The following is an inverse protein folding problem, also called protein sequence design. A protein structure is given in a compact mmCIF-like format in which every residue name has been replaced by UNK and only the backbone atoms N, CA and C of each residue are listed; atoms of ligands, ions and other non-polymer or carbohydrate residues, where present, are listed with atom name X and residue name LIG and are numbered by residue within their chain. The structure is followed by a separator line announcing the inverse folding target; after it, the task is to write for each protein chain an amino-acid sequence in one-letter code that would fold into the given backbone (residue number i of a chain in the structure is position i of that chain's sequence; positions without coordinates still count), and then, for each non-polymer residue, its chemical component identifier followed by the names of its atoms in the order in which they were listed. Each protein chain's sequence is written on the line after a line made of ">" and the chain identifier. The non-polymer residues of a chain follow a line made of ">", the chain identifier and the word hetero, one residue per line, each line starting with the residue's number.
data_IF_845409386211
#
_entry.id   IF_845409386211
#
_cell.length_a   1.000
_cell.length_b   1.000
_cell.length_c   1.000
_cell.angle_alpha   90.00
_cell.angle_beta   90.00
_cell.angle_gamma   90.00
#
_symmetry.space_group_name_H-M   'P 1'
#
loop_
_entity.id
_entity.type
_entity.pdbx_description
1 polymer ?
#
# COMPACT_ATOMS: atom_id res chain seq x y z
N UNK A 1 25.86 -1.18 -23.37
CA UNK A 1 26.00 -0.81 -22.15
C UNK A 1 25.37 -2.30 -21.64
N UNK A 2 25.50 -2.03 -20.35
CA UNK A 2 24.56 -3.50 -19.66
C UNK A 2 24.15 -3.31 -18.63
N UNK A 3 22.63 -3.57 -18.18
CA UNK A 3 21.98 -2.91 -17.01
C UNK A 3 21.09 -4.27 -16.79
N UNK A 4 21.34 -4.46 -15.49
CA UNK A 4 20.15 -5.12 -14.63
C UNK A 4 19.45 -4.88 -13.98
N UNK A 5 18.09 -5.68 -13.89
CA UNK A 5 17.02 -5.39 -12.62
C UNK A 5 16.71 -6.89 -11.84
N UNK A 6 16.68 -6.48 -11.09
CA UNK A 6 15.74 -7.17 -9.77
C UNK A 6 14.76 -7.46 -9.27
N UNK A 7 13.81 -8.14 -9.68
CA UNK A 7 12.18 -7.97 -9.06
C UNK A 7 12.06 -9.16 -8.15
N UNK A 8 11.60 -8.93 -6.82
CA UNK A 8 11.21 -10.03 -6.21
C UNK A 8 9.10 -10.03 -5.87
N UNK A 9 9.14 -11.34 -6.81
CA UNK A 9 7.58 -11.54 -7.01
C UNK A 9 6.91 -12.51 -6.24
N UNK A 10 5.67 -12.59 -6.18
CA UNK A 10 4.65 -13.41 -5.36
C UNK A 10 4.43 -15.13 -6.15
N UNK A 11 5.10 -15.10 -7.56
CA UNK A 11 4.63 -16.28 -8.59
C UNK A 11 5.59 -17.46 -7.51
N UNK A 12 4.38 -18.54 -7.79
CA UNK A 12 4.87 -19.78 -6.89
C UNK A 12 5.69 -20.74 -8.61
N UNK A 13 6.51 -21.53 -8.52
CA UNK A 13 6.98 -21.92 -9.32
C UNK A 13 6.68 -22.47 -10.34
N UNK A 14 5.41 -23.38 -10.02
CA UNK A 14 3.87 -24.10 -10.91
C UNK A 14 4.09 -22.81 -12.29
N UNK A 15 4.04 -21.09 -12.06
CA UNK A 15 3.51 -20.16 -13.06
C UNK A 15 4.52 -19.67 -13.46
N UNK A 16 5.86 -20.37 -13.69
CA UNK A 16 6.89 -19.34 -13.93
C UNK A 16 7.00 -18.82 -15.82
N UNK A 17 6.37 -20.24 -16.38
CA UNK A 17 6.37 -20.55 -17.96
C UNK A 17 5.19 -19.77 -18.40
N UNK A 18 3.84 -19.96 -17.18
CA UNK A 18 2.86 -19.26 -17.48
C UNK A 18 3.03 -17.47 -17.42
N UNK A 19 4.00 -16.68 -16.82
CA UNK A 19 4.17 -15.78 -16.56
C UNK A 19 5.08 -15.40 -18.13
N UNK A 20 5.97 -15.45 -17.89
CA UNK A 20 6.86 -15.89 -19.51
C UNK A 20 6.04 -15.26 -20.67
N UNK A 21 4.97 -16.56 -20.74
CA UNK A 21 4.08 -16.80 -21.98
C UNK A 21 3.26 -15.76 -22.13
N UNK A 22 2.65 -14.97 -20.24
CA UNK A 22 2.31 -13.86 -20.81
C UNK A 22 2.29 -12.40 -21.07
N UNK A 23 4.06 -12.23 -20.41
CA UNK A 23 4.84 -10.88 -21.14
C UNK A 23 4.77 -10.72 -22.52
N UNK A 24 5.06 -12.45 -23.50
CA UNK A 24 5.71 -12.46 -24.41
C UNK A 24 4.01 -12.14 -25.35
N UNK A 25 3.01 -12.89 -24.85
CA UNK A 25 1.47 -12.27 -25.35
C UNK A 25 1.13 -11.22 -25.23
N UNK A 26 1.75 -10.26 -24.29
CA UNK A 26 1.20 -8.18 -24.22
C UNK A 26 1.94 -7.51 -24.75
N UNK A 27 3.72 -8.16 -25.26
CA UNK A 27 5.02 -7.17 -25.58
C UNK A 27 5.22 -7.37 -27.72
N UNK A 28 5.65 -6.11 -27.77
CA UNK A 28 5.34 -6.00 -28.98
C UNK A 28 7.41 -6.33 -29.50
N UNK A 29 7.59 -7.38 -28.85
CA UNK A 29 9.03 -8.33 -28.89
C UNK A 29 8.67 -8.87 -30.21
N UNK A 30 10.11 -8.70 -31.09
CA UNK A 30 10.73 -9.48 -32.12
C UNK A 30 11.79 -10.03 -31.72
N UNK A 31 12.10 -11.65 -32.57
CA UNK A 31 13.54 -12.84 -32.17
C UNK A 31 12.91 -13.46 -30.82
N UNK A 32 11.66 -13.04 -30.27
CA UNK A 32 11.10 -14.00 -28.84
C UNK A 32 11.32 -15.21 -28.74
N UNK A 33 11.88 -15.68 -27.79
CA UNK A 33 12.11 -17.33 -27.39
C UNK A 33 12.31 -17.44 -25.88
N UNK A 34 11.32 -18.58 -25.55
CA UNK A 34 11.21 -19.24 -23.94
C UNK A 34 12.03 -20.32 -24.52
N UNK A 35 12.76 -20.30 -23.40
CA UNK A 35 13.55 -21.35 -23.01
C UNK A 35 14.14 -21.46 -21.33
N UNK A 36 13.01 -22.82 -21.13
CA UNK A 36 12.91 -22.94 -19.88
C UNK A 36 12.27 -21.76 -19.01
N UNK A 37 13.20 -21.50 -17.73
CA UNK A 37 12.90 -20.33 -17.09
C UNK A 37 13.28 -18.72 -17.62
N UNK A 38 13.81 -19.11 -18.84
CA UNK A 38 14.30 -17.44 -19.43
C UNK A 38 13.11 -17.30 -20.80
N UNK A 39 13.29 -16.35 -20.97
CA UNK A 39 12.80 -15.43 -22.08
C UNK A 39 13.64 -14.23 -22.27
N UNK A 40 14.17 -14.38 -23.92
CA UNK A 40 14.99 -13.61 -24.68
C UNK A 40 14.42 -12.96 -25.82
N UNK A 41 14.89 -12.04 -26.05
CA UNK A 41 14.03 -10.70 -26.84
C UNK A 41 14.60 -9.89 -27.02
N UNK A 42 14.06 -9.05 -28.48
CA UNK A 42 14.37 -7.81 -29.22
C UNK A 42 13.67 -6.64 -29.31
N UNK A 43 14.34 -5.78 -29.12
CA UNK A 43 13.15 -4.62 -29.10
C UNK A 43 13.60 -3.49 -30.13
N UNK A 44 13.48 -3.03 -31.35
CA UNK A 44 14.02 -2.01 -32.39
C UNK A 44 13.33 -0.82 -32.15
N UNK A 45 14.34 -0.17 -32.46
CA UNK A 45 14.20 1.73 -31.89
C UNK A 45 14.78 1.98 -33.48
N UNK A 46 14.47 3.36 -33.74
CA UNK A 46 15.48 4.15 -34.88
C UNK A 46 16.79 4.50 -34.70
N UNK A 47 16.78 4.90 -33.24
CA UNK A 47 18.32 4.86 -33.13
C UNK A 47 19.19 4.20 -32.61
N UNK A 48 18.56 2.32 -32.52
CA UNK A 48 19.34 1.07 -31.89
C UNK A 48 19.07 0.02 -31.91
N UNK A 49 18.99 -1.13 -31.12
CA UNK A 49 18.63 -2.58 -30.47
C UNK A 49 19.13 -2.35 -29.45
N UNK A 50 17.97 -2.91 -28.66
CA UNK A 50 17.97 -3.32 -27.58
C UNK A 50 17.56 -4.89 -27.22
N UNK A 51 18.49 -5.50 -26.54
CA UNK A 51 18.68 -6.97 -26.50
C UNK A 51 18.48 -7.56 -25.07
N UNK A 52 17.09 -7.84 -24.92
CA UNK A 52 16.59 -8.25 -23.57
C UNK A 52 16.92 -10.03 -22.88
N UNK A 53 17.08 -10.42 -22.16
CA UNK A 53 17.28 -11.42 -21.38
C UNK A 53 16.54 -11.68 -19.96
N UNK A 54 15.45 -12.00 -19.66
CA UNK A 54 14.19 -12.41 -18.44
C UNK A 54 14.16 -13.50 -17.70
N UNK A 55 14.89 -13.66 -16.75
CA UNK A 55 15.08 -14.91 -15.99
C UNK A 55 14.39 -14.82 -14.49
N UNK A 56 12.91 -15.71 -14.68
CA UNK A 56 12.07 -16.23 -13.61
C UNK A 56 12.77 -17.18 -12.69
N UNK A 57 12.23 -16.87 -11.73
CA UNK A 57 12.99 -17.81 -10.26
C UNK A 57 12.12 -17.01 -8.71
N UNK A 58 12.77 -17.88 -7.65
CA UNK A 58 12.08 -16.45 -6.66
C UNK A 58 12.32 -14.88 -6.96
N UNK A 59 13.43 -14.75 -7.28
CA UNK A 59 13.47 -13.35 -8.25
C UNK A 59 13.13 -13.57 -9.87
N UNK A 60 12.73 -12.62 -10.06
CA UNK A 60 13.02 -11.96 -12.01
C UNK A 60 14.12 -11.35 -12.10
N UNK A 61 15.26 -11.80 -12.74
CA UNK A 61 16.44 -10.90 -13.10
C UNK A 61 16.37 -10.44 -14.36
N UNK A 62 16.48 -9.29 -14.84
CA UNK A 62 15.98 -8.42 -16.35
C UNK A 62 17.24 -8.08 -16.86
N UNK A 63 18.12 -8.35 -17.94
CA UNK A 63 19.50 -7.77 -18.04
C UNK A 63 19.05 -7.19 -19.42
N UNK A 64 19.70 -5.69 -20.02
CA UNK A 64 19.30 -5.83 -21.08
C UNK A 64 20.66 -4.87 -21.37
N UNK A 65 20.93 -5.20 -23.38
CA UNK A 65 22.02 -4.75 -23.92
C UNK A 65 21.62 -4.02 -24.84
N UNK A 66 22.50 -2.52 -24.98
CA UNK A 66 21.94 -1.81 -25.57
C UNK A 66 22.93 -0.32 -26.10
N UNK A 67 22.95 0.58 -26.84
CA UNK A 67 23.42 1.19 -27.27
C UNK A 67 23.40 2.97 -25.99
N UNK A 68 24.63 3.68 -25.69
CA UNK A 68 24.26 4.57 -24.57
C UNK A 68 22.98 5.65 -25.03
N UNK A 69 22.53 5.68 -26.91
CA UNK A 69 21.48 6.87 -26.98
C UNK A 69 20.35 6.22 -26.71
N UNK A 70 19.98 5.03 -26.01
CA UNK A 70 19.02 4.33 -25.68
C UNK A 70 18.60 3.90 -24.20
N UNK A 71 19.32 4.72 -23.42
CA UNK A 71 19.29 5.05 -21.97
C UNK A 71 17.87 5.22 -21.30
N UNK A 72 17.29 6.03 -22.18
CA UNK A 72 15.71 6.61 -21.35
C UNK A 72 14.93 5.57 -21.78
N UNK A 73 14.91 5.00 -23.12
CA UNK A 73 14.34 3.79 -23.69
C UNK A 73 14.75 1.99 -22.97
N UNK A 74 15.36 2.29 -22.39
CA UNK A 74 15.60 1.18 -21.38
C UNK A 74 14.76 0.88 -19.93
N UNK A 75 14.76 2.42 -19.43
CA UNK A 75 13.90 2.74 -18.21
C UNK A 75 12.27 2.55 -18.85
N UNK A 76 11.70 2.88 -19.86
CA UNK A 76 10.56 2.71 -20.40
C UNK A 76 10.64 1.30 -20.36
N UNK A 77 10.93 0.50 -21.14
CA UNK A 77 10.76 -0.82 -21.45
C UNK A 77 11.00 -1.59 -20.27
N UNK A 78 11.83 -1.59 -19.45
CA UNK A 78 11.47 -1.68 -17.46
C UNK A 78 10.34 -1.39 -17.39
N UNK A 79 9.58 -0.58 -17.39
CA UNK A 79 8.40 -0.11 -16.52
C UNK A 79 7.45 -0.98 -16.86
N UNK A 80 7.30 -1.22 -18.39
CA UNK A 80 6.27 -2.04 -19.26
C UNK A 80 6.29 -3.07 -19.06
N UNK A 81 7.58 -4.00 -18.75
CA UNK A 81 7.69 -5.39 -18.50
C UNK A 81 7.13 -5.54 -16.73
N UNK A 82 8.12 -4.83 -16.02
CA UNK A 82 7.39 -4.26 -14.71
C UNK A 82 5.51 -4.53 -14.05
N UNK A 83 5.27 -3.63 -15.53
CA UNK A 83 3.74 -3.61 -15.40
C UNK A 83 2.85 -4.87 -16.01
N UNK A 84 3.71 -5.36 -16.82
CA UNK A 84 3.04 -6.73 -16.81
C UNK A 84 3.03 -7.84 -15.85
N UNK A 85 4.36 -8.19 -15.23
CA UNK A 85 4.45 -8.47 -13.98
C UNK A 85 3.47 -8.56 -13.34
N UNK A 86 2.94 -6.93 -12.57
CA UNK A 86 2.13 -6.62 -11.74
C UNK A 86 0.97 -7.17 -12.13
N UNK A 87 0.16 -7.47 -13.17
CA UNK A 87 -0.78 -7.41 -14.12
C UNK A 87 -1.44 -8.84 -13.73
N UNK A 88 -0.56 -9.74 -13.97
CA UNK A 88 -0.44 -11.50 -14.03
C UNK A 88 0.02 -11.69 -12.64
N UNK A 89 0.50 -10.69 -11.86
CA UNK A 89 -0.03 -10.33 -10.15
C UNK A 89 -0.81 -10.70 -9.67
N UNK A 90 -1.63 -9.73 -10.02
CA UNK A 90 -2.85 -9.59 -9.47
C UNK A 90 -4.22 -10.66 -9.75
N UNK A 91 -3.50 -11.35 -11.33
CA UNK A 91 -4.55 -12.06 -11.88
C UNK A 91 -4.40 -13.27 -10.80
N UNK A 92 -3.07 -14.28 -10.48
CA UNK A 92 -2.64 -14.73 -9.50
C UNK A 92 -3.69 -14.47 -7.70
N UNK A 93 -3.77 -13.40 -7.73
CA UNK A 93 -3.81 -13.19 -6.81
C UNK A 93 -5.75 -13.75 -6.16
N UNK A 94 -6.63 -13.27 -7.41
CA UNK A 94 -7.68 -13.86 -7.61
C UNK A 94 -8.08 -15.43 -6.95
N UNK A 95 -6.84 -16.08 -7.51
CA UNK A 95 -7.17 -17.18 -7.08
C UNK A 95 -6.23 -18.43 -6.23
N UNK A 96 -5.54 -17.24 -5.11
CA UNK A 96 -5.04 -17.46 -3.67
C UNK A 96 -5.15 -17.71 -2.54
N UNK A 97 -5.13 -18.62 -2.30
CA UNK A 97 -5.39 -18.91 -0.61
C UNK A 97 -4.37 -18.36 0.34
N UNK A 98 -4.40 -17.70 0.78
CA UNK A 98 -3.56 -17.23 2.06
C UNK A 98 -4.25 -17.73 3.38
N UNK A 99 -2.68 -18.00 4.42
CA UNK A 99 -2.77 -18.31 5.30
C UNK A 99 -1.70 -17.41 6.06
N UNK A 100 -2.19 -17.09 7.12
CA UNK A 100 -1.05 -16.23 8.33
C UNK A 100 -1.32 -16.39 10.03
N UNK A 101 -0.16 -16.03 10.47
CA UNK A 101 -0.23 -16.66 11.77
C UNK A 101 1.47 -15.98 12.72
N UNK A 102 1.07 -15.58 13.84
CA UNK A 102 1.97 -15.17 14.84
C UNK A 102 2.52 -16.08 15.58
N UNK A 103 3.84 -16.45 15.51
CA UNK A 103 4.29 -17.57 16.63
C UNK A 103 4.13 -17.19 18.14
N UNK A 104 3.04 -18.06 18.84
CA UNK A 104 3.38 -17.94 20.65
C UNK A 104 1.94 -17.29 20.47
N UNK A 105 1.16 -16.80 19.36
CA UNK A 105 -0.20 -16.11 19.51
C UNK A 105 -1.38 -16.94 19.33
N UNK A 106 -2.97 -16.53 19.60
CA UNK A 106 -3.81 -17.04 19.10
C UNK A 106 -3.85 -17.13 17.51
N UNK A 107 -4.18 -18.43 17.13
CA UNK A 107 -4.33 -17.88 15.56
C UNK A 107 -5.79 -17.63 15.22
N UNK A 108 -5.73 -16.62 14.46
CA UNK A 108 -6.95 -15.90 14.19
C UNK A 108 -7.07 -16.01 12.39
N UNK A 109 -8.29 -16.92 11.94
CA UNK A 109 -8.59 -16.96 10.79
C UNK A 109 -9.05 -15.57 10.08
N UNK A 110 -8.72 -15.59 8.70
CA UNK A 110 -8.88 -14.34 8.28
C UNK A 110 -10.52 -14.08 8.03
N UNK A 111 -11.30 -13.13 9.16
CA UNK A 111 -12.82 -13.39 8.84
C UNK A 111 -13.62 -12.67 7.98
N UNK A 112 -14.56 -13.38 7.34
CA UNK A 112 -15.97 -12.94 6.35
C UNK A 112 -15.63 -11.11 6.61
N UNK A 113 -15.87 -10.29 5.54
CA UNK A 113 -16.33 -8.87 5.42
C UNK A 113 -17.86 -8.81 6.43
N UNK A 114 -17.68 -8.76 7.74
CA UNK A 114 -19.25 -8.53 8.40
C UNK A 114 -19.45 -6.87 7.74
N UNK A 115 -20.56 -6.55 8.00
CA UNK A 115 -20.91 -5.12 8.14
C UNK A 115 -20.36 -4.63 9.30
N UNK A 116 -19.68 -4.51 10.28
CA UNK A 116 -18.84 -3.79 10.95
C UNK A 116 -18.06 -3.47 10.66
N UNK A 117 -16.99 -5.00 10.08
CA UNK A 117 -15.68 -4.50 9.20
C UNK A 117 -15.92 -4.09 8.02
N UNK A 118 -16.63 -4.02 7.32
CA UNK A 118 -17.37 -3.15 5.75
C UNK A 118 -17.39 -1.78 6.29
N UNK A 119 -17.91 -1.53 7.40
CA UNK A 119 -18.27 0.35 8.39
C UNK A 119 -16.88 0.70 8.41
N UNK A 120 -15.77 -0.14 9.18
CA UNK A 120 -14.51 0.14 9.92
C UNK A 120 -13.78 0.54 8.72
N UNK A 121 -14.09 -0.65 7.81
CA UNK A 121 -13.10 0.11 6.75
C UNK A 121 -13.27 0.68 5.57
N UNK A 122 -14.69 1.20 5.42
CA UNK A 122 -14.67 2.47 4.96
C UNK A 122 -14.29 3.89 5.89
N UNK A 123 -14.53 3.63 6.89
CA UNK A 123 -14.34 4.99 7.35
C UNK A 123 -12.71 4.99 7.58
N UNK A 124 -12.18 3.67 7.93
CA UNK A 124 -10.73 3.66 8.59
C UNK A 124 -9.90 3.48 7.52
N UNK A 125 -10.35 3.09 5.83
CA UNK A 125 -9.45 2.75 5.05
C UNK A 125 -8.52 3.78 4.23
N UNK A 126 -7.89 3.62 3.00
CA UNK A 126 -7.20 4.42 2.72
C UNK A 126 -8.14 6.00 2.40
N UNK A 127 -9.11 6.21 2.17
CA UNK A 127 -9.62 7.55 1.95
C UNK A 127 -10.93 7.92 3.12
N UNK A 128 -10.32 9.09 3.54
CA UNK A 128 -10.84 9.46 4.69
C UNK A 128 -12.16 9.95 4.62
N UNK A 129 -12.41 10.62 3.33
CA UNK A 129 -13.31 10.99 2.89
C UNK A 129 -14.80 10.62 3.64
N UNK A 130 -15.55 9.39 3.90
CA UNK A 130 -16.30 8.78 4.51
C UNK A 130 -16.56 9.42 6.18
N UNK A 131 -14.92 8.93 6.49
CA UNK A 131 -15.04 9.54 8.36
C UNK A 131 -15.09 11.12 7.90
N UNK A 132 -14.84 11.82 7.21
CA UNK A 132 -15.14 13.32 7.08
C UNK A 132 -16.27 14.08 6.94
N UNK A 133 -17.18 13.03 6.29
CA UNK A 133 -18.29 13.57 5.73
C UNK A 133 -19.37 12.98 7.36
N UNK A 134 -18.81 11.88 7.73
CA UNK A 134 -20.12 11.37 9.30
C UNK A 134 -19.45 12.19 10.33
N UNK A 135 -18.29 12.66 10.21
CA UNK A 135 -17.75 13.36 11.33
C UNK A 135 -18.69 15.41 11.21
N UNK A 136 -18.60 15.31 9.69
CA UNK A 136 -19.89 16.77 9.62
C UNK A 136 -20.70 16.81 9.47
N UNK A 137 -21.29 15.35 9.67
CA UNK A 137 -23.21 15.40 10.14
C UNK A 137 -23.30 15.94 11.33
N UNK A 138 -22.07 14.53 12.05
CA UNK A 138 -22.01 14.49 13.65
C UNK A 138 -21.97 16.42 14.07
N UNK A 139 -20.71 16.70 13.79
CA UNK A 139 -20.37 18.22 14.03
C UNK A 139 -21.92 19.32 13.60
N UNK A 140 -22.70 18.79 12.50
CA UNK A 140 -23.77 19.70 12.11
C UNK A 140 -24.82 19.51 13.43
N UNK A 141 -24.75 18.32 13.73
CA UNK A 141 -26.34 17.61 14.67
C UNK A 141 -25.82 18.53 16.12
N UNK A 142 -24.58 18.36 16.47
CA UNK A 142 -24.16 18.65 17.80
C UNK A 142 -24.39 20.77 17.72
N UNK A 143 -23.97 21.26 16.30
CA UNK A 143 -24.25 22.59 16.47
C UNK A 143 -25.74 23.16 16.64
N UNK A 144 -26.87 22.09 16.31
CA UNK A 144 -28.30 22.46 15.96
C UNK A 144 -28.74 22.38 17.48
N UNK A 145 -28.23 21.60 18.34
CA UNK A 145 -28.82 20.62 19.77
C UNK A 145 -27.97 22.21 20.54
N UNK A 146 -26.75 22.44 20.29
CA UNK A 146 -25.83 23.16 21.45
C UNK A 146 -25.41 24.21 21.38
N UNK A 147 -25.76 24.77 19.63
CA UNK A 147 -25.13 26.35 19.61
C UNK A 147 -24.22 26.38 19.57
N UNK A 148 -23.62 27.38 20.16
CA UNK A 148 -21.92 27.80 20.26
C UNK A 148 -21.17 27.10 21.30
N UNK A 149 -22.00 26.56 21.96
CA UNK A 149 -21.49 25.57 23.36
C UNK A 149 -21.05 24.36 22.31
N UNK A 150 -21.54 24.05 20.74
CA UNK A 150 -21.32 22.87 20.70
C UNK A 150 -19.30 23.13 20.37
N UNK A 151 -19.19 23.89 19.69
CA UNK A 151 -17.78 24.34 19.48
C UNK A 151 -16.19 23.94 20.24
N UNK A 152 -16.83 24.42 21.42
CA UNK A 152 -15.79 23.53 22.58
C UNK A 152 -15.93 22.38 22.55
N UNK A 153 -17.37 21.80 22.83
CA UNK A 153 -16.98 19.72 23.06
C UNK A 153 -16.83 19.27 21.58
N UNK A 154 -17.32 19.65 20.32
CA UNK A 154 -16.07 19.13 19.20
C UNK A 154 -15.02 19.24 19.39
N UNK A 155 -14.37 20.52 19.69
CA UNK A 155 -13.11 20.63 19.56
C UNK A 155 -12.50 19.43 20.98
N UNK A 156 -12.87 19.47 21.68
CA UNK A 156 -12.76 18.88 22.71
C UNK A 156 -12.56 16.87 22.90
N UNK A 157 -13.89 17.03 21.83
CA UNK A 157 -13.90 15.28 21.39
C UNK A 157 -12.86 14.91 20.70
N UNK A 158 -12.75 15.75 19.18
CA UNK A 158 -11.73 15.78 18.53
C UNK A 158 -10.35 15.17 18.38
N UNK A 159 -9.99 16.24 19.79
CA UNK A 159 -8.93 16.27 20.09
C UNK A 159 -8.51 14.89 21.32
N UNK A 160 -9.56 14.47 22.25
CA UNK A 160 -9.40 13.23 22.55
C UNK A 160 -9.39 11.91 21.87
N UNK A 161 -9.90 12.18 20.68
CA UNK A 161 -9.57 11.06 19.44
C UNK A 161 -8.51 10.54 18.97
N UNK A 162 -7.64 12.15 19.17
CA UNK A 162 -6.35 11.89 18.71
C UNK A 162 -5.51 11.33 19.57
N UNK A 163 -5.76 12.14 21.22
CA UNK A 163 -5.24 11.52 22.12
C UNK A 163 -4.86 10.42 22.37
N UNK A 164 -6.31 9.52 21.83
CA UNK A 164 -6.22 8.18 22.72
C UNK A 164 -6.11 7.26 20.97
N UNK A 165 -5.86 8.39 19.52
CA UNK A 165 -5.67 7.31 18.72
C UNK A 165 -4.81 6.22 18.50
N UNK A 166 -3.83 5.62 19.24
CA UNK A 166 -3.05 4.36 19.44
C UNK A 166 -4.02 3.53 19.90
N UNK A 167 -4.58 3.76 20.86
CA UNK A 167 -5.72 2.46 21.36
C UNK A 167 -6.45 2.38 21.37
N UNK A 168 -7.39 3.43 20.09
CA UNK A 168 -8.58 2.97 19.47
C UNK A 168 -7.99 2.37 18.09
N UNK A 169 -6.62 2.31 17.75
CA UNK A 169 -6.23 1.69 16.31
C UNK A 169 -6.02 0.42 16.51
N UNK A 170 -5.22 0.21 18.12
CA UNK A 170 -4.81 -1.16 18.31
C UNK A 170 -5.95 -2.03 18.45
N UNK A 171 -7.27 -2.01 18.40
CA UNK A 171 -8.77 -2.65 18.49
C UNK A 171 -8.84 -3.34 17.01
N UNK A 172 -7.76 -2.05 15.99
CA UNK A 172 -8.17 -2.77 14.29
C UNK A 172 -6.92 -4.11 14.20
N UNK A 173 -6.48 -4.49 15.36
CA UNK A 173 -5.46 -5.84 14.69
C UNK A 173 -5.87 -6.99 15.59
N UNK A 174 -5.46 -7.82 15.08
CA UNK A 174 -5.34 -9.26 15.23
C UNK A 174 -4.68 -9.72 16.40
N UNK A 175 -3.19 -9.08 15.79
CA UNK A 175 -2.16 -9.80 16.83
C UNK A 175 -1.36 -8.57 16.82
N UNK A 176 -0.27 -8.75 17.91
CA UNK A 176 0.74 -7.59 18.48
C UNK A 176 1.69 -8.44 18.38
N UNK A 177 2.96 -7.81 17.53
CA UNK A 177 4.17 -8.20 17.45
C UNK A 177 4.84 -7.48 18.88
N UNK A 178 6.13 -8.41 19.19
CA UNK A 178 6.70 -7.70 20.38
C UNK A 178 8.03 -8.52 20.09
N UNK A 179 9.36 -8.54 20.63
CA UNK A 179 10.59 -8.87 20.41
C UNK A 179 10.37 -10.56 21.08
N UNK A 180 9.10 -11.19 21.56
CA UNK A 180 9.17 -12.00 22.23
C UNK A 180 8.51 -13.57 20.89
N UNK A 181 7.50 -12.94 20.20
CA UNK A 181 6.93 -13.29 19.18
C UNK A 181 7.11 -12.20 17.70
N UNK A 182 8.74 -12.00 17.16
CA UNK A 182 8.87 -11.27 16.44
C UNK A 182 8.16 -11.49 14.84
N UNK A 183 8.10 -12.52 14.74
CA UNK A 183 7.84 -13.86 13.35
C UNK A 183 6.64 -13.40 12.87
N UNK A 184 5.71 -13.13 11.54
CA UNK A 184 5.07 -12.98 10.72
C UNK A 184 5.36 -14.15 10.15
N UNK A 185 4.30 -15.39 9.90
CA UNK A 185 4.63 -16.35 8.88
C UNK A 185 3.14 -16.19 7.68
N UNK A 186 3.73 -16.45 6.34
CA UNK A 186 2.54 -16.45 5.36
C UNK A 186 2.75 -17.76 4.89
N UNK A 187 1.80 -18.54 4.29
CA UNK A 187 1.77 -18.94 3.39
C UNK A 187 0.38 -19.14 2.02
N UNK A 188 1.25 -18.94 1.25
CA UNK A 188 0.39 -18.60 0.16
C UNK A 188 -0.02 -19.71 -1.28
N UNK A 189 -1.24 -20.52 -1.36
CA UNK A 189 -1.69 -21.55 -2.63
C UNK A 189 -2.12 -21.14 -3.64
N UNK A 190 -1.16 -20.94 -4.83
CA UNK A 190 -1.74 -20.44 -5.70
C UNK A 190 -2.75 -21.77 -6.52
N UNK A 191 -3.70 -21.68 -6.80
CA UNK A 191 -4.94 -22.54 -7.69
C UNK A 191 -4.72 -22.17 -9.35
N UNK A 192 -4.63 -23.33 -9.90
CA UNK A 192 -4.43 -22.95 -10.84
C UNK A 192 -5.88 -22.70 -11.97
N UNK A 193 -5.63 -21.40 -12.41
CA UNK A 193 -6.71 -20.35 -13.05
C UNK A 193 -7.76 -20.81 -14.36
N UNK A 194 -7.90 -22.45 -14.70
CA UNK A 194 -8.41 -22.41 -15.93
C UNK A 194 -9.96 -21.97 -16.01
N UNK A 195 -10.25 -21.54 -15.42
CA UNK A 195 -11.35 -20.94 -15.06
C UNK A 195 -11.94 -19.89 -13.82
N UNK A 196 -11.78 -18.71 -13.93
CA UNK A 196 -11.34 -17.38 -13.13
C UNK A 196 -12.59 -16.78 -13.42
N UNK A 197 -13.49 -16.96 -14.07
CA UNK A 197 -15.47 -16.28 -13.93
C UNK A 197 -15.81 -16.93 -13.08
N UNK A 198 -15.44 -18.35 -12.96
CA UNK A 198 -16.48 -19.30 -12.25
C UNK A 198 -15.81 -19.53 -10.67
N UNK A 199 -14.43 -19.20 -10.30
CA UNK A 199 -13.97 -18.72 -9.29
C UNK A 199 -14.72 -17.28 -8.51
N UNK A 200 -14.78 -16.36 -9.39
CA UNK A 200 -15.33 -15.17 -8.49
C UNK A 200 -16.99 -14.92 -8.31
N UNK A 201 -17.61 -15.68 -8.92
CA UNK A 201 -19.39 -15.84 -8.52
C UNK A 201 -19.63 -16.69 -7.89
N UNK A 202 -19.27 -17.70 -7.86
CA UNK A 202 -19.14 -18.79 -6.95
C UNK A 202 -18.44 -19.23 -6.09
N UNK A 203 -17.30 -18.80 -5.51
CA UNK A 203 -16.53 -19.17 -4.60
C UNK A 203 -16.19 -18.41 -3.51
N UNK A 204 -16.82 -17.17 -3.40
CA UNK A 204 -16.20 -16.28 -2.03
C UNK A 204 -16.32 -16.94 -0.89
N UNK A 205 -17.68 -17.70 -0.62
CA UNK A 205 -18.02 -18.38 0.57
C UNK A 205 -17.59 -19.73 0.87
N UNK A 206 -17.29 -20.44 -0.26
CA UNK A 206 -16.49 -21.61 -0.54
C UNK A 206 -14.91 -21.28 -0.20
N UNK A 207 -13.72 -20.58 -0.70
CA UNK A 207 -12.77 -20.01 -0.52
C UNK A 207 -12.74 -20.43 1.25
N UNK A 208 -13.44 -19.20 1.61
CA UNK A 208 -13.84 -19.65 3.33
C UNK A 208 -14.03 -20.26 4.28
N UNK A 209 -14.58 -21.57 3.64
CA UNK A 209 -15.01 -22.77 3.87
C UNK A 209 -13.79 -23.47 3.88
N UNK A 210 -13.11 -23.54 2.61
CA UNK A 210 -11.70 -24.27 2.64
C UNK A 210 -10.60 -23.73 3.92
N UNK A 211 -10.37 -22.54 3.63
CA UNK A 211 -9.29 -21.95 4.51
C UNK A 211 -9.87 -22.45 5.82
N UNK A 212 -11.23 -22.51 6.63
CA UNK A 212 -11.22 -22.41 7.90
C UNK A 212 -10.79 -24.32 8.03
N UNK A 213 -11.62 -25.35 7.26
CA UNK A 213 -11.10 -26.26 7.19
C UNK A 213 -9.76 -26.81 7.56
N UNK A 214 -8.88 -25.93 6.55
CA UNK A 214 -7.55 -26.36 6.45
C UNK A 214 -6.75 -25.68 8.06
N UNK A 215 -7.42 -24.16 8.61
CA UNK A 215 -6.76 -24.26 9.20
C UNK A 215 -7.24 -25.11 11.00
N UNK A 216 -8.49 -25.56 10.35
CA UNK A 216 -9.04 -26.69 12.05
C UNK A 216 -7.94 -27.91 11.79
N UNK A 217 -8.13 -28.10 10.85
CA UNK A 217 -6.66 -28.96 10.36
C UNK A 217 -5.20 -29.07 10.91
N UNK A 218 -4.73 -27.78 10.62
CA UNK A 218 -3.02 -27.77 11.00
C UNK A 218 -2.99 -26.33 11.98
N UNK A 219 -3.14 -25.47 11.68
CA UNK A 219 -3.09 -23.79 12.68
C UNK A 219 -3.50 -24.67 14.02
N UNK A 220 -5.07 -24.85 14.55
CA UNK A 220 -6.13 -25.08 15.10
C UNK A 220 -4.82 -26.49 16.20
N UNK A 221 -4.19 -27.32 15.56
CA UNK A 221 -3.84 -28.39 16.32
C UNK A 221 -1.59 -28.05 16.14
N UNK A 222 -1.20 -26.76 16.21
CA UNK A 222 -0.42 -25.85 15.99
C UNK A 222 0.48 -26.44 14.92
N UNK A 223 -0.03 -27.42 14.32
CA UNK A 223 0.92 -27.50 13.02
C UNK A 223 0.64 -26.51 11.61
N UNK A 224 2.20 -26.51 10.84
CA UNK A 224 1.85 -25.23 9.82
C UNK A 224 0.99 -25.89 8.60
N UNK A 225 0.40 -24.56 7.89
CA UNK A 225 -0.75 -25.07 6.78
C UNK A 225 -0.04 -25.85 6.15
N UNK A 226 0.70 -26.86 5.43
CA UNK A 226 1.07 -27.26 4.61
C UNK A 226 0.56 -28.04 3.68
N UNK A 227 0.72 -28.23 2.28
CA UNK A 227 -0.01 -28.90 1.28
C UNK A 227 -0.45 -29.90 1.25
N UNK A 228 0.51 -30.78 2.04
CA UNK A 228 -0.32 -32.16 2.55
C UNK A 228 -0.93 -32.24 3.34
N UNK A 229 -1.40 -31.08 4.34
CA UNK A 229 -2.42 -31.62 5.23
C UNK A 229 -3.66 -30.95 4.59
N UNK A 230 -3.38 -30.11 3.74
CA UNK A 230 -4.59 -28.89 3.41
C UNK A 230 -5.16 -30.13 1.96
N UNK A 231 -4.26 -31.23 1.67
CA UNK A 231 -4.56 -32.00 0.53
C UNK A 231 -5.98 -32.54 0.35
N UNK A 232 -6.46 -33.08 1.31
CA UNK A 232 -7.70 -34.14 1.52
C UNK A 232 -9.07 -32.53 1.39
N UNK A 233 -9.07 -31.46 2.01
CA UNK A 233 -9.72 -30.86 1.91
C UNK A 233 -9.70 -29.64 0.38
N UNK A 234 -8.42 -29.50 -0.32
CA UNK A 234 -8.35 -29.17 -1.64
C UNK A 234 -8.98 -29.65 -2.34
N UNK A 235 -8.88 -31.52 -2.49
CA UNK A 235 -8.86 -32.49 -3.24
C UNK A 235 -10.79 -32.44 -3.47
N UNK A 236 -11.10 -32.34 -2.18
CA UNK A 236 -12.66 -32.24 -1.69
C UNK A 236 -13.29 -31.32 -2.87
N UNK A 237 -12.59 -30.09 -2.74
CA UNK A 237 -13.24 -28.99 -3.51
C UNK A 237 -12.80 -28.95 -5.00
N UNK A 238 -12.28 -30.00 -5.47
CA UNK A 238 -11.62 -30.22 -6.94
C UNK A 238 -10.31 -29.48 -7.21
N UNK A 239 -9.44 -29.45 -6.60
CA UNK A 239 -7.86 -28.35 -6.03
C UNK A 239 -7.11 -29.97 -6.32
N UNK A 240 -5.96 -30.17 -6.80
CA UNK A 240 -4.82 -30.58 -6.73
C UNK A 240 -3.79 -29.48 -6.32
N UNK A 241 -3.76 -29.74 -4.95
CA UNK A 241 -2.16 -29.32 -4.29
C UNK A 241 -0.85 -30.16 -4.58
N UNK A 242 -0.17 -29.06 -5.29
CA UNK A 242 1.62 -29.76 -5.45
C UNK A 242 2.63 -28.73 -4.44
N UNK A 243 3.57 -29.29 -3.89
CA UNK A 243 4.77 -27.86 -3.80
C UNK A 243 5.29 -26.90 -4.71
N UNK A 244 4.60 -27.11 -5.92
CA UNK A 244 5.23 -25.96 -6.69
C UNK A 244 3.84 -24.93 -7.25
N UNK A 245 2.60 -25.15 -6.36
CA UNK A 245 1.83 -24.20 -6.12
C UNK A 245 1.83 -23.45 -4.78
N UNK A 246 2.88 -23.97 -3.63
CA UNK A 246 3.11 -23.21 -2.67
C UNK A 246 4.10 -22.33 -2.73
N UNK A 247 3.97 -20.84 -1.86
CA UNK A 247 4.90 -20.11 -1.44
C UNK A 247 4.72 -19.75 -0.25
N UNK A 248 5.54 -19.79 0.64
CA UNK A 248 5.57 -19.26 2.02
C UNK A 248 6.86 -17.90 1.91
N UNK A 249 6.40 -17.10 3.13
CA UNK A 249 7.09 -15.66 3.44
C UNK A 249 7.19 -15.82 5.24
N UNK A 250 8.15 -15.68 5.51
CA UNK A 250 8.30 -15.87 6.78
C UNK A 250 9.21 -13.94 7.14
N UNK A 251 8.58 -13.48 7.86
CA UNK A 251 8.81 -11.84 7.86
C UNK A 251 9.26 -11.46 9.66
N UNK A 252 10.45 -11.42 10.05
CA UNK A 252 10.64 -10.24 11.31
C UNK A 252 10.46 -8.97 11.23
N UNK A 253 8.79 -8.69 11.63
CA UNK A 253 8.18 -7.49 11.34
C UNK A 253 8.56 -6.86 13.07
N UNK A 254 9.56 -6.97 13.56
CA UNK A 254 9.42 -6.35 14.63
C UNK A 254 11.33 -6.04 14.44
N UNK A 255 12.26 -6.19 13.96
CA UNK A 255 13.41 -6.48 13.49
C UNK A 255 13.04 -5.10 12.45
N UNK A 256 12.11 -5.18 11.02
CA UNK A 256 12.43 -3.93 10.23
C UNK A 256 11.38 -3.03 10.89
N UNK A 257 10.94 -3.08 11.52
CA UNK A 257 10.12 -1.82 12.82
C UNK A 257 11.03 -1.12 13.52
N UNK A 258 12.08 -1.50 14.38
CA UNK A 258 12.27 -1.57 15.44
C UNK A 258 14.21 -0.64 14.62
N UNK A 259 14.37 -1.67 13.31
CA UNK A 259 15.22 -0.92 12.43
C UNK A 259 15.23 0.45 11.95
N UNK A 260 13.95 0.74 11.48
CA UNK A 260 13.40 2.34 11.05
C UNK A 260 13.46 3.10 12.16
N UNK A 261 12.50 2.44 13.11
CA UNK A 261 12.24 3.53 14.50
C UNK A 261 14.06 3.83 14.95
N UNK A 262 14.83 3.00 14.94
CA UNK A 262 16.43 3.41 15.31
C UNK A 262 16.96 4.40 14.06
N UNK A 263 16.61 4.35 12.80
CA UNK A 263 17.18 5.17 11.75
C UNK A 263 16.74 6.73 11.95
N UNK A 264 15.72 6.98 12.63
CA UNK A 264 14.36 8.13 12.86
C UNK A 264 14.76 8.43 14.11
N UNK A 265 15.41 7.50 14.80
CA UNK A 265 15.90 7.81 16.38
C UNK A 265 14.63 8.37 17.20
N UNK A 266 13.89 7.64 16.92
CA UNK A 266 12.79 7.44 18.10
C UNK A 266 12.19 6.02 18.24
N UNK A 267 11.98 5.96 19.43
CA UNK A 267 11.30 4.10 20.07
C UNK A 267 10.47 3.99 19.19
N UNK A 268 10.91 2.44 19.15
CA UNK A 268 10.02 1.17 18.35
C UNK A 268 8.77 1.68 18.81
N UNK A 269 7.55 2.30 18.05
CA UNK A 269 6.30 2.29 18.52
C UNK A 269 5.39 0.19 18.61
N UNK A 270 4.35 0.76 18.62
CA UNK A 270 3.69 -1.05 19.17
C UNK A 270 2.93 -1.12 18.17
N UNK A 271 3.85 -2.48 17.46
CA UNK A 271 3.20 -2.89 16.43
C UNK A 271 2.12 -4.03 16.28
N UNK A 272 0.89 -3.88 15.24
CA UNK A 272 0.02 -4.20 15.20
C UNK A 272 -0.07 -5.05 13.76
N UNK A 273 -0.42 -6.20 13.74
CA UNK A 273 -1.00 -7.07 12.71
C UNK A 273 -2.38 -7.25 12.43
N UNK A 274 -3.27 -6.47 11.16
CA UNK A 274 -4.39 -7.07 10.64
C UNK A 274 -4.36 -7.78 9.87
N UNK A 275 -5.26 -9.36 10.18
CA UNK A 275 -5.15 -10.06 9.27
C UNK A 275 -6.28 -9.80 8.23
N UNK A 276 -5.97 -9.32 7.32
CA UNK A 276 -6.75 -8.70 6.14
C UNK A 276 -5.86 -9.00 4.73
N UNK A 277 -6.44 -9.20 3.35
CA UNK A 277 -5.01 -9.23 2.25
C UNK A 277 -5.52 -7.95 1.73
N UNK A 278 -5.80 -6.54 2.14
CA UNK A 278 -5.81 -5.88 1.32
C UNK A 278 -4.24 -5.07 2.07
N UNK A 279 -3.64 -4.59 0.80
CA UNK A 279 -2.61 -4.08 1.58
C UNK A 279 -3.04 -2.61 1.88
N UNK A 280 -2.27 -2.66 2.94
CA UNK A 280 -2.28 -1.44 3.87
C UNK A 280 -0.97 -1.34 4.98
N UNK A 281 -0.35 -0.11 5.03
CA UNK A 281 0.31 0.37 6.50
C UNK A 281 -0.16 1.72 7.03
N UNK A 282 -0.31 1.68 8.66
CA UNK A 282 -1.11 3.15 9.32
C UNK A 282 -0.33 3.17 10.59
N UNK A 283 0.57 4.80 10.34
CA UNK A 283 1.12 4.96 11.60
C UNK A 283 0.18 6.17 12.11
N UNK A 284 -0.08 6.38 13.60
CA UNK A 284 -0.97 6.94 14.67
C UNK A 284 -0.63 7.07 15.70
N UNK A 285 -0.93 7.80 16.99
CA UNK A 285 -0.45 8.47 18.41
C UNK A 285 -0.24 9.91 18.49
N UNK A 286 -0.33 10.18 19.67
CA UNK A 286 0.24 11.59 20.06
C UNK A 286 1.23 11.71 20.05
N UNK A 287 2.10 11.06 20.29
CA UNK A 287 3.46 11.31 20.09
C UNK A 287 4.66 10.07 19.52
N UNK A 288 5.62 10.46 19.03
CA UNK A 288 6.34 8.41 19.01
C UNK A 288 6.36 8.04 19.97
N UNK A 289 6.64 8.38 21.11
CA UNK A 289 6.56 7.73 22.55
C UNK A 289 5.71 6.76 22.79
N UNK A 290 4.11 7.34 22.16
CA UNK A 290 2.94 6.58 22.33
C UNK A 290 2.03 6.61 21.08
N UNK A 291 3.31 5.92 19.87
CA UNK A 291 3.12 5.69 18.85
C UNK A 291 2.89 4.45 18.61
N UNK A 292 2.00 4.03 17.20
CA UNK A 292 1.20 2.35 17.24
C UNK A 292 1.88 2.36 14.70
N UNK A 293 2.19 1.39 14.89
CA UNK A 293 2.24 1.03 13.86
C UNK A 293 1.24 -0.08 13.67
N UNK A 294 0.22 0.04 12.17
CA UNK A 294 -0.35 -1.08 12.15
C UNK A 294 0.09 -1.62 10.54
N UNK A 295 -0.15 -2.89 10.03
CA UNK A 295 0.60 -3.24 9.19
C UNK A 295 -0.46 -4.74 8.73
N UNK A 296 -1.01 -4.64 7.90
CA UNK A 296 -1.59 -5.78 6.93
C UNK A 296 -0.85 -6.98 6.35
N UNK A 297 -1.56 -8.36 6.76
CA UNK A 297 -0.67 -9.71 5.49
C UNK A 297 -0.91 -9.33 4.00
N UNK A 298 -1.89 -8.48 4.19
CA UNK A 298 -1.88 -8.18 2.36
C UNK A 298 -0.69 -7.29 1.69
N UNK A 299 -0.21 -6.15 2.78
CA UNK A 299 1.14 -5.80 2.41
C UNK A 299 2.38 -6.10 2.58
N UNK A 300 2.38 -7.30 4.09
CA UNK A 300 3.57 -8.10 4.31
C UNK A 300 3.93 -8.72 2.91
N UNK A 301 2.44 -9.62 2.97
CA UNK A 301 2.87 -10.68 1.40
C UNK A 301 3.32 -10.00 0.24
N UNK A 302 3.06 -8.50 -0.40
CA UNK A 302 3.34 -8.09 -1.72
C UNK A 302 4.64 -7.40 -1.88
N UNK A 303 4.69 -6.95 -0.39
CA UNK A 303 6.64 -5.73 -0.72
C UNK A 303 7.65 -6.95 0.19
N UNK A 304 8.38 -6.64 -0.27
CA UNK A 304 10.12 -7.39 0.24
C UNK A 304 10.42 -6.70 1.42
N UNK A 305 11.33 -6.89 2.08
CA UNK A 305 12.17 -6.61 3.16
C UNK A 305 12.49 -4.99 2.93
N UNK A 306 12.99 -4.77 1.86
CA UNK A 306 13.55 -3.59 1.97
C UNK A 306 12.79 -2.63 1.33
N UNK A 307 11.41 -3.06 0.65
CA UNK A 307 10.27 -2.45 -0.02
C UNK A 307 8.67 -2.32 1.37
N UNK A 308 9.04 -2.68 2.15
CA UNK A 308 8.68 -2.89 3.98
C UNK A 308 9.19 -2.03 4.62
N UNK A 309 10.65 -2.35 4.66
CA UNK A 309 11.38 -0.76 5.56
C UNK A 309 10.73 0.28 4.80
N UNK A 310 11.19 0.52 3.80
CA UNK A 310 10.54 2.13 3.08
C UNK A 310 9.24 2.52 3.40
N UNK A 311 8.42 1.41 3.48
CA UNK A 311 6.97 1.60 3.20
C UNK A 311 6.80 1.64 4.75
N UNK A 312 7.35 1.51 6.10
CA UNK A 312 7.99 1.61 7.59
C UNK A 312 8.24 3.08 7.70
N UNK A 313 9.08 3.42 7.49
CA UNK A 313 10.13 4.77 7.26
C UNK A 313 9.10 5.65 6.66
N UNK A 314 8.04 5.63 5.56
CA UNK A 314 7.18 6.53 5.21
C UNK A 314 6.20 6.56 6.52
N UNK A 315 5.62 5.55 7.00
CA UNK A 315 4.70 5.90 7.85
C UNK A 315 5.64 6.14 9.51
N UNK A 316 6.41 6.31 9.65
CA UNK A 316 7.25 6.68 10.72
C UNK A 316 7.82 7.95 10.85
N UNK A 317 8.06 8.51 9.27
CA UNK A 317 7.91 9.77 9.07
C UNK A 317 6.64 10.70 9.47
N UNK A 318 5.25 10.09 9.40
CA UNK A 318 3.90 11.11 9.67
C UNK A 318 4.02 10.65 11.93
N UNK A 319 4.55 9.98 11.79
CA UNK A 319 4.72 9.38 13.51
C UNK A 319 5.86 10.52 14.00
N UNK A 320 6.80 11.06 13.54
CA UNK A 320 7.88 11.43 13.89
C UNK A 320 7.04 13.18 13.64
N UNK A 321 7.20 13.51 12.77
CA UNK A 321 6.03 14.86 11.77
C UNK A 321 4.88 15.42 12.77
N UNK A 322 4.38 14.40 14.11
CA UNK A 322 3.20 14.44 14.77
C UNK A 322 2.02 15.02 13.70
N UNK A 323 1.90 14.19 12.90
CA UNK A 323 1.38 15.37 11.58
C UNK A 323 -0.37 14.69 11.94
N UNK A 324 -1.05 13.84 12.84
CA UNK A 324 -2.60 14.05 12.87
C UNK A 324 -2.52 14.90 13.89
N UNK A 325 -1.81 15.32 14.73
CA UNK A 325 -1.85 16.92 15.60
C UNK A 325 -1.80 17.92 14.52
N UNK A 326 -0.90 17.98 13.63
CA UNK A 326 -0.76 19.00 13.12
C UNK A 326 -1.47 19.70 12.41
N UNK A 327 -2.47 18.44 11.11
CA UNK A 327 -3.89 18.55 10.88
C UNK A 327 -5.00 18.55 11.92
N UNK A 328 -4.92 18.29 12.64
CA UNK A 328 -5.98 18.57 13.90
C UNK A 328 -5.96 20.79 14.01
N UNK A 329 -4.81 20.93 14.50
CA UNK A 329 -4.65 22.08 14.64
C UNK A 329 -5.79 23.13 13.08
N UNK A 330 -4.64 22.57 11.81
CA UNK A 330 -5.38 23.23 10.91
C UNK A 330 -7.11 23.44 10.53
N UNK A 331 -7.16 21.76 10.91
CA UNK A 331 -8.61 21.83 10.51
C UNK A 331 -9.34 22.28 12.04
N UNK A 332 -8.65 22.55 13.07
CA UNK A 332 -9.77 22.91 14.14
C UNK A 332 -9.52 25.08 13.96
N UNK A 333 -8.34 25.17 13.73
CA UNK A 333 -7.77 26.33 13.51
C UNK A 333 -9.10 26.98 12.19
N UNK A 334 -9.23 26.14 11.25
CA UNK A 334 -10.19 26.19 9.71
C UNK A 334 -11.71 26.54 10.40
N UNK A 335 -12.19 25.64 11.49
CA UNK A 335 -13.45 25.17 12.13
C UNK A 335 -13.59 26.80 12.91
N UNK A 336 -12.59 27.11 13.55
CA UNK A 336 -12.61 28.18 14.57
C UNK A 336 -12.77 29.81 13.64
N UNK A 337 -12.20 29.87 12.87
CA UNK A 337 -11.88 30.55 11.63
C UNK A 337 -13.68 30.82 11.02
N UNK A 338 -13.91 29.51 10.87
CA UNK A 338 -15.40 29.23 9.87
C UNK A 338 -16.49 30.30 10.92
N UNK A 339 -16.74 30.09 11.85
CA UNK A 339 -17.93 30.03 12.73
C UNK A 339 -17.35 31.87 13.04
N UNK A 340 -16.30 32.20 12.96
CA UNK A 340 -15.83 33.41 13.51
C UNK A 340 -16.05 34.90 12.92
N UNK A 341 -15.11 34.54 11.53
CA UNK A 341 -14.73 35.79 10.89
C UNK A 341 -15.27 35.78 9.46
N UNK A 342 -15.40 33.97 9.15
CA UNK A 342 -15.99 34.23 8.01
C UNK A 342 -16.94 33.60 7.63
N UNK A 343 -17.88 33.51 8.82
CA UNK A 343 -19.45 33.12 8.83
C UNK A 343 -20.45 33.85 7.73
N UNK A 344 -20.16 35.44 7.25
CA UNK A 344 -20.85 36.22 6.69
C UNK A 344 -20.84 35.43 5.04
N UNK A 345 -19.40 34.77 5.14
CA UNK A 345 -19.12 34.21 3.52
C UNK A 345 -20.22 32.68 3.76
N UNK A 346 -19.66 32.40 4.78
CA UNK A 346 -20.39 30.97 4.57
C UNK A 346 -21.89 31.14 4.58
N UNK A 347 -22.43 32.19 5.06
CA UNK A 347 -24.02 32.19 5.31
C UNK A 347 -24.25 32.50 3.44
N UNK A 348 -23.52 33.21 2.58
CA UNK A 348 -23.68 33.68 1.38
C UNK A 348 -23.29 32.26 0.52
N UNK A 349 -22.72 31.28 0.51
CA UNK A 349 -22.63 30.02 -0.46
C UNK A 349 -21.99 29.11 0.57
N UNK A 350 -22.73 28.53 1.10
CA UNK A 350 -22.35 27.30 2.17
C UNK A 350 -21.50 26.24 1.34
N UNK A 351 -22.17 25.46 0.55
CA UNK A 351 -21.94 24.59 -0.57
C UNK A 351 -20.14 25.25 -1.29
N UNK A 352 -20.32 25.97 -1.92
CA UNK A 352 -19.50 26.33 -2.46
C UNK A 352 -18.12 26.72 -1.40
N UNK A 353 -18.19 26.87 0.13
CA UNK A 353 -16.96 27.24 1.20
C UNK A 353 -17.09 25.82 1.38
N UNK A 354 -17.44 25.26 1.55
CA UNK A 354 -17.09 23.63 1.95
C UNK A 354 -16.69 22.89 0.80
N UNK A 355 -16.92 22.74 -0.10
CA UNK A 355 -16.13 22.35 -1.72
C UNK A 355 -14.26 23.13 -1.30
N UNK A 356 -14.65 24.15 -1.81
CA UNK A 356 -13.11 24.90 -1.53
C UNK A 356 -11.84 24.74 -0.36
N UNK A 357 -12.67 24.57 0.78
CA UNK A 357 -11.56 24.57 2.03
C UNK A 357 -11.56 23.13 2.48
N UNK A 358 -12.52 22.03 1.46
CA UNK A 358 -12.02 20.47 1.46
C UNK A 358 -11.14 20.20 0.66
N UNK A 359 -11.36 21.04 -0.63
CA UNK A 359 -10.28 20.55 -1.47
C UNK A 359 -9.21 21.24 -1.16
N UNK A 360 -8.83 22.68 -0.23
CA UNK A 360 -7.84 23.27 0.15
C UNK A 360 -7.17 22.51 1.35
N UNK A 361 -7.82 21.86 2.07
CA UNK A 361 -7.26 20.38 3.29
C UNK A 361 -6.76 19.79 2.74
N UNK A 362 -7.09 18.67 1.45
CA UNK A 362 -7.03 17.74 0.93
C UNK A 362 -5.96 18.16 0.13
N UNK A 363 -5.68 19.20 -0.60
CA UNK A 363 -4.53 19.28 -1.38
C UNK A 363 -3.21 19.86 -0.05
N UNK A 364 -3.11 20.40 1.13
CA UNK A 364 -2.31 20.64 1.77
C UNK A 364 -1.88 19.37 2.58
N UNK A 365 -2.77 17.98 2.75
CA UNK A 365 -2.65 17.36 3.12
C UNK A 365 -1.12 16.38 2.44
N UNK A 366 -1.32 16.46 1.34
CA UNK A 366 -0.36 16.35 -0.43
C UNK A 366 0.87 16.45 0.13
N UNK A 367 1.10 17.91 1.10
CA UNK A 367 2.28 18.26 1.03
C UNK A 367 3.02 17.35 2.31
N UNK A 368 2.32 16.85 3.69
CA UNK A 368 2.72 15.94 4.34
C UNK A 368 2.77 14.44 3.63
N UNK A 369 2.45 13.96 2.79
CA UNK A 369 2.38 13.13 2.13
C UNK A 369 4.00 12.69 1.57
N UNK A 370 4.31 13.77 0.43
CA UNK A 370 5.39 14.33 -0.10
C UNK A 370 6.45 14.28 1.10
N UNK A 371 6.24 14.85 2.23
CA UNK A 371 7.18 15.29 3.19
C UNK A 371 8.11 13.82 3.59
N UNK A 372 6.50 12.64 3.87
CA UNK A 372 6.68 11.44 4.57
C UNK A 372 7.56 10.60 3.42
N UNK A 373 7.25 10.60 2.30
CA UNK A 373 8.12 10.03 0.99
C UNK A 373 9.60 10.63 0.85
N UNK A 374 9.93 11.92 1.17
CA UNK A 374 11.53 12.66 0.98
C UNK A 374 11.87 12.23 2.53
N UNK A 375 11.12 12.05 3.69
CA UNK A 375 11.74 11.56 4.68
C UNK A 375 12.22 10.31 4.75
N UNK A 376 11.60 9.48 4.73
CA UNK A 376 11.74 7.37 4.18
C UNK A 376 12.73 7.68 3.48
N UNK A 377 12.70 8.14 2.14
CA UNK A 377 13.97 7.78 1.17
C UNK A 377 15.32 8.43 1.63
N UNK A 378 15.11 9.41 2.49
CA UNK A 378 16.80 10.19 2.91
C UNK A 378 16.88 9.61 3.94
N UNK A 379 15.62 9.12 5.18
CA UNK A 379 16.82 8.18 6.68
C UNK A 379 16.46 7.15 6.08
N UNK A 380 15.58 6.31 5.35
CA UNK A 380 15.92 4.87 4.79
C UNK A 380 17.35 4.62 3.88
N UNK A 381 17.40 5.47 3.07
CA UNK A 381 18.15 5.50 1.97
C UNK A 381 17.77 5.12 0.95
N UNK A 382 16.80 4.29 0.72
CA UNK A 382 16.61 3.76 -0.57
C UNK A 382 15.06 4.36 -1.72
N UNK A 383 15.25 5.21 -2.08
CA UNK A 383 14.40 6.17 -2.23
C UNK A 383 13.56 5.10 -4.16
N UNK A 384 14.36 4.18 -4.06
CA UNK A 384 14.07 3.35 -5.47
C UNK A 384 13.11 2.27 -5.03
N UNK A 385 13.19 1.50 -3.53
CA UNK A 385 12.32 0.63 -3.14
C UNK A 385 11.00 1.40 -2.54
N UNK A 386 10.91 2.54 -2.07
CA UNK A 386 9.60 2.83 -1.93
C UNK A 386 9.08 3.08 -2.92
N UNK A 387 9.60 3.69 -3.90
CA UNK A 387 9.06 3.74 -5.61
C UNK A 387 8.61 2.53 -5.99
N UNK A 388 9.53 1.53 -6.33
CA UNK A 388 8.69 0.39 -6.40
C UNK A 388 7.69 -0.28 -5.44
N UNK A 389 7.29 0.28 -4.18
CA UNK A 389 6.54 -0.23 -2.91
C UNK A 389 5.20 0.05 -3.80
N UNK A 390 5.25 1.71 -3.87
CA UNK A 390 4.29 2.39 -4.52
C UNK A 390 3.46 1.55 -5.69
N UNK A 391 3.91 1.23 -6.37
CA UNK A 391 4.14 0.63 -7.75
C UNK A 391 3.56 -0.50 -7.26
N UNK A 392 3.64 -1.30 -6.61
CA UNK A 392 2.97 -2.94 -6.31
C UNK A 392 1.76 -2.52 -5.37
N UNK A 393 1.62 -1.53 -4.73
CA UNK A 393 0.33 -1.12 -3.82
C UNK A 393 -0.82 -0.31 -4.87
N UNK A 394 -0.34 0.59 -5.48
CA UNK A 394 -1.29 1.64 -6.30
C UNK A 394 -1.48 1.06 -7.46
N UNK A 395 -1.03 -0.11 -8.34
CA UNK A 395 -1.28 -0.47 -9.69
C UNK A 395 -3.20 -0.42 -9.70
N UNK A 396 -4.10 -0.77 -8.64
CA UNK A 396 -5.41 -0.30 -8.73
C UNK A 396 -5.63 1.15 -9.50
N UNK A 397 -5.19 1.92 -9.27
CA UNK A 397 -5.28 3.52 -8.51
C UNK A 397 -4.50 3.84 -10.37
N UNK A 398 -3.52 2.83 -11.27
CA UNK A 398 -3.12 3.33 -12.02
C UNK A 398 -3.84 3.40 -13.29
N UNK A 399 -4.93 1.90 -13.56
CA UNK A 399 -5.72 1.67 -14.22
C UNK A 399 -6.70 2.90 -14.97
N UNK A 400 -6.71 3.71 -13.68
CA UNK A 400 -7.59 4.91 -14.65
C UNK A 400 -6.47 6.16 -15.42
N UNK A 401 -6.67 5.86 -16.36
CA UNK A 401 -5.51 6.83 -17.18
C UNK A 401 -6.77 8.44 -17.08
N UNK A 402 -6.68 8.15 -15.99
CA UNK A 402 -7.67 10.28 -15.90
C UNK A 402 -6.44 11.17 -15.82
N UNK A 403 -7.22 11.94 -16.44
CA UNK A 403 -6.41 13.45 -17.16
C UNK A 403 -5.98 13.53 -15.74
N UNK A 404 -4.22 13.93 -15.50
CA UNK A 404 -3.59 14.61 -15.22
C UNK A 404 -3.86 15.23 -14.35
N UNK A 405 -4.59 16.92 -14.51
CA UNK A 405 -4.95 17.63 -13.75
C UNK A 405 -6.66 16.97 -12.93
N UNK A 406 -6.96 16.31 -13.11
CA UNK A 406 -8.44 15.27 -12.45
C UNK A 406 -7.72 14.70 -11.50
N UNK A 407 -6.59 14.24 -11.49
CA UNK A 407 -6.18 13.38 -10.21
C UNK A 407 -5.39 14.03 -9.27
N UNK A 408 -5.03 15.25 -9.25
CA UNK A 408 -4.58 16.31 -8.42
C UNK A 408 -5.63 16.84 -8.10
N UNK A 409 -7.23 17.41 -8.45
CA UNK A 409 -8.16 17.56 -7.92
C UNK A 409 -9.16 16.96 -6.88
N UNK A 410 -8.89 15.60 -7.25
CA UNK A 410 -10.07 14.74 -6.18
C UNK A 410 -9.15 14.78 -4.84
N UNK A 411 -10.50 14.45 -3.91
CA UNK A 411 -10.02 14.80 -2.18
C UNK A 411 -9.63 13.03 -1.86
N UNK A 412 -8.16 13.50 -2.48
CA UNK A 412 -7.22 12.53 -1.92
C UNK A 412 -6.49 12.87 -1.13
N UNK A 413 -5.69 12.76 0.15
CA UNK A 413 -4.68 13.11 0.67
C UNK A 413 -3.39 12.95 -0.32
N UNK A 414 -3.34 11.98 -0.38
CA UNK A 414 -2.32 11.46 -1.67
C UNK A 414 -1.79 11.97 -2.88
N UNK A 415 -0.39 12.55 -3.05
CA UNK A 415 -0.40 13.57 -4.60
C UNK A 415 -0.45 11.78 -5.25
N UNK A 416 -0.91 12.45 -6.93
CA UNK A 416 -1.36 11.42 -7.57
C UNK A 416 -0.16 10.37 -7.93
N UNK A 417 0.06 8.92 -7.96
CA UNK A 417 0.95 7.84 -7.66
C UNK A 417 2.13 8.43 -8.86
N UNK A 418 1.68 8.55 -10.07
CA UNK A 418 2.79 8.72 -11.27
C UNK A 418 3.96 10.20 -10.39
N UNK A 419 3.37 10.75 -9.69
CA UNK A 419 4.30 12.48 -9.45
C UNK A 419 5.51 11.46 -7.96
N UNK A 420 4.65 10.96 -7.03
CA UNK A 420 5.13 10.57 -6.29
C UNK A 420 6.68 9.15 -6.61
N UNK A 421 6.26 8.57 -7.33
CA UNK A 421 6.93 7.71 -8.53
C UNK A 421 8.32 8.21 -9.03
N UNK A 422 8.09 9.31 -9.71
CA UNK A 422 8.55 10.01 -10.08
C UNK A 422 9.95 10.55 -9.91
N UNK A 423 9.04 11.35 -8.49
CA UNK A 423 9.72 12.22 -7.47
C UNK A 423 10.94 11.53 -6.94
N UNK A 424 10.47 10.32 -6.74
CA UNK A 424 11.18 9.18 -5.60
C UNK A 424 12.38 8.66 -6.77
N UNK A 425 12.50 8.45 -7.95
CA UNK A 425 13.27 7.91 -8.80
C UNK A 425 14.06 8.55 -9.10
N UNK A 426 13.95 10.51 -9.16
CA UNK A 426 14.74 11.30 -9.07
C UNK A 426 15.35 12.03 -8.31
N UNK A 427 15.01 11.28 -7.39
CA UNK A 427 15.89 11.88 -5.92
C UNK A 427 16.84 11.52 -5.85
N UNK A 428 17.91 12.76 -5.37
CA UNK A 428 19.28 12.68 -4.86
C UNK A 428 19.36 12.40 -3.59
N UNK A 429 20.11 11.49 -2.71
CA UNK A 429 19.93 11.07 -1.81
C UNK A 429 21.12 12.74 -0.99
N UNK A 430 20.16 13.63 -0.15
CA UNK A 430 21.23 14.63 0.01
C UNK A 430 20.61 15.22 1.40
N UNK A 431 21.51 15.79 2.41
CA UNK A 431 20.79 16.88 3.66
C UNK A 431 19.51 17.86 3.54
N UNK A 432 18.54 17.26 3.43
CA UNK A 432 17.45 18.09 3.52
C UNK A 432 17.27 19.18 4.82
N UNK A 433 17.39 20.79 4.33
CA UNK A 433 17.26 21.73 5.62
C UNK A 433 15.95 21.79 5.94
N UNK A 434 14.93 21.45 5.27
CA UNK A 434 13.34 22.08 5.31
C UNK A 434 12.22 21.40 4.55
N UNK A 435 12.34 19.93 4.85
CA UNK A 435 11.96 18.55 4.30
C UNK A 435 10.05 18.97 4.16
N UNK A 436 9.30 19.54 4.66
CA UNK A 436 7.73 19.95 4.43
C UNK A 436 7.84 20.94 3.31
N UNK A 437 9.11 22.43 3.76
CA UNK A 437 8.90 23.45 2.42
C UNK A 437 9.48 22.80 1.53
N UNK A 438 10.30 21.69 1.19
CA UNK A 438 10.22 21.53 -0.09
C UNK A 438 9.39 20.75 -0.79
N UNK A 439 9.04 19.75 0.32
CA UNK A 439 7.60 19.21 -0.34
C UNK A 439 6.64 20.31 -0.97
N UNK A 440 6.02 20.60 -0.15
CA UNK A 440 4.91 21.93 -0.49
C UNK A 440 5.11 22.37 -1.78
N UNK A 441 6.71 22.88 -2.03
CA UNK A 441 7.23 23.25 -4.02
C UNK A 441 7.10 22.44 -4.41
N UNK A 442 7.08 21.11 -4.27
CA UNK A 442 7.73 19.56 -5.59
C UNK A 442 5.99 19.97 -5.85
N UNK A 443 5.10 19.66 -4.72
CA UNK A 443 3.73 19.67 -4.84
C UNK A 443 2.99 20.28 -5.53
N UNK A 444 2.81 21.78 -5.16
CA UNK A 444 2.50 22.95 -5.92
C UNK A 444 3.48 22.85 -7.21
N UNK A 445 4.22 22.47 -7.90
CA UNK A 445 5.08 22.64 -8.97
C UNK A 445 4.56 21.40 -9.87
N UNK A 446 4.30 19.89 -9.44
CA UNK A 446 3.41 18.77 -9.63
C UNK A 446 2.49 19.36 -10.15
N UNK A 447 1.63 20.47 -9.27
CA UNK A 447 0.47 20.61 -9.95
C UNK A 447 0.15 21.18 -10.71
N UNK A 448 0.62 22.66 -11.03
CA UNK A 448 1.06 23.60 -12.27
C UNK A 448 1.10 23.03 -13.05
N UNK A 449 2.77 21.97 -13.29
CA UNK A 449 3.02 21.05 -14.27
C UNK A 449 1.87 20.45 -15.32
N UNK A 450 0.89 19.53 -14.22
CA UNK A 450 -0.37 19.08 -14.42
C UNK A 450 -1.30 19.42 -15.45
N UNK A 451 -1.56 21.01 -14.96
CA UNK A 451 -2.02 22.09 -15.49
C UNK A 451 -1.82 22.26 -17.00
N UNK A 452 -0.52 22.65 -17.55
CA UNK A 452 0.21 22.45 -18.60
C UNK A 452 0.32 21.75 -19.46
N UNK A 453 0.19 20.59 -18.87
CA UNK A 453 0.23 19.24 -19.50
C UNK A 453 -1.56 18.24 -20.10
N UNK A 454 -2.20 19.51 -19.54
CA UNK A 454 -3.56 19.15 -20.28
C UNK A 454 -3.94 19.79 -20.60
#
# INVERSE_FOLDING_TARGET
>A
MLREFIIKVEVAPAYYVDLLEFILRYSDFKDARIVYDRLVFRVEYPLGVINGDLQVGEKIKISFSYPPSLEDKVEELYDDIFFLIQLFEEELRKSTLYFAWVEGQDIIPEKPSSLTRRISKALFGSNLLVLFIVFLGVNILLFILLGFYAVIIILLMQFSLILFSDRLYSIMGEWQITPENPFVHILMYQLPSRDLKFFQEVFGDLLINIKKEIYDKSLALGESPTCELGRDVLRRYGFECTPLNEKSKIINVYDLVKSAASKFKIPTPKIVISNTMLPNAAATGPSPRRGLILLTTGLLTRLDDEELLSVIGHELAHLMGRDPIVLFGIISGEFILRLTVLLPLVAMAPLLYVLVIFWLIFFVAKFFEARADLLSAVVIGKPEKLAMALQKIGYRRFERGADRIFSWLFWDPHPPLYFRIRRLKNLKIGKVKSPLLESARDVIRGFIDSIKSS
#
